data_IF_380523164068
#
_entry.id   IF_380523164068
#
_cell.length_a   1.000
_cell.length_b   1.000
_cell.length_c   1.000
_cell.angle_alpha   90.00
_cell.angle_beta   90.00
_cell.angle_gamma   90.00
#
_symmetry.space_group_name_H-M   'P 1'
#
loop_
_entity.id
_entity.type
_entity.pdbx_description
1 polymer ?
#
# COMPACT_ATOMS: atom_id res chain seq x y z
N UNK A 1 7.39 19.94 3.10
CA UNK A 1 6.90 18.61 2.68
C UNK A 1 5.54 18.88 2.44
N UNK A 2 5.17 18.50 1.16
CA UNK A 2 3.76 18.28 0.70
C UNK A 2 3.09 17.75 1.89
N UNK A 3 1.97 17.98 2.51
CA UNK A 3 0.80 16.41 3.25
C UNK A 3 0.02 16.40 2.42
N UNK A 4 -0.08 14.89 2.65
CA UNK A 4 -1.49 14.14 2.12
C UNK A 4 -2.73 14.71 2.01
N UNK A 5 -3.58 15.82 0.80
CA UNK A 5 -4.52 16.16 0.83
C UNK A 5 -5.80 14.78 0.92
N UNK A 6 -6.90 15.30 1.96
CA UNK A 6 -8.39 14.54 2.05
C UNK A 6 -8.53 13.80 0.75
N UNK A 7 -8.70 12.06 1.00
CA UNK A 7 -9.04 11.30 -0.11
C UNK A 7 -10.71 11.57 0.09
N UNK A 8 -11.23 11.44 -1.32
CA UNK A 8 -12.63 11.20 -2.01
C UNK A 8 -12.81 9.78 -1.37
N UNK A 9 -14.20 9.86 -0.68
CA UNK A 9 -14.98 8.62 0.38
C UNK A 9 -15.06 7.71 -0.77
N UNK A 10 -14.65 6.70 -0.20
CA UNK A 10 -14.94 5.39 -1.19
C UNK A 10 -16.35 5.46 -1.64
N UNK A 11 -17.82 5.71 -1.03
CA UNK A 11 -18.74 5.90 -1.49
C UNK A 11 -19.32 7.12 -3.12
N UNK A 12 -18.40 8.03 -2.80
CA UNK A 12 -18.15 8.77 -3.84
C UNK A 12 -17.45 7.91 -4.92
N UNK A 13 -16.68 7.36 -4.13
CA UNK A 13 -15.85 7.04 -6.01
C UNK A 13 -16.56 5.78 -6.33
N UNK A 14 -17.22 4.73 -5.73
CA UNK A 14 -17.98 3.71 -6.22
C UNK A 14 -19.48 4.44 -7.29
N UNK A 15 -20.14 5.49 -6.87
CA UNK A 15 -20.83 6.58 -7.77
C UNK A 15 -20.51 6.76 -8.58
N UNK A 16 -19.15 7.46 -8.78
CA UNK A 16 -18.37 7.80 -9.99
C UNK A 16 -18.47 6.23 -11.19
N UNK A 17 -17.58 5.45 -10.24
CA UNK A 17 -17.58 4.31 -10.96
C UNK A 17 -18.67 3.60 -11.66
N UNK A 18 -19.98 3.71 -11.10
CA UNK A 18 -21.30 3.44 -11.53
C UNK A 18 -21.76 4.35 -12.69
N UNK A 19 -21.89 5.47 -12.29
CA UNK A 19 -21.89 6.43 -13.62
C UNK A 19 -21.26 6.53 -14.96
N UNK A 20 -20.22 6.52 -14.60
CA UNK A 20 -19.04 5.39 -16.16
C UNK A 20 -19.89 4.43 -16.83
N UNK A 21 -20.11 3.25 -15.73
CA UNK A 21 -20.34 2.21 -15.98
C UNK A 21 -21.71 2.64 -16.58
N UNK A 22 -22.79 3.20 -16.82
CA UNK A 22 -24.22 3.57 -17.10
C UNK A 22 -23.57 4.49 -18.33
N UNK A 23 -22.75 5.05 -18.96
CA UNK A 23 -21.95 5.31 -19.88
C UNK A 23 -22.54 7.03 -20.07
N UNK A 24 -22.29 7.63 -18.72
CA UNK A 24 -22.20 8.67 -18.77
C UNK A 24 -20.89 9.04 -18.93
N UNK A 25 -20.93 10.79 -19.39
CA UNK A 25 -19.43 11.60 -20.03
C UNK A 25 -19.05 11.54 -18.82
N UNK A 26 -17.62 12.09 -18.93
CA UNK A 26 -16.98 12.48 -17.86
C UNK A 26 -17.45 14.31 -17.51
N UNK A 27 -18.28 15.10 -17.82
CA UNK A 27 -18.43 16.27 -17.90
C UNK A 27 -19.78 16.38 -17.18
N UNK A 28 -20.79 14.89 -17.74
CA UNK A 28 -22.01 15.18 -17.31
C UNK A 28 -21.59 14.30 -15.38
N UNK A 29 -21.19 13.64 -15.04
CA UNK A 29 -20.46 12.83 -14.09
C UNK A 29 -20.36 14.33 -13.15
N UNK A 30 -19.07 15.23 -13.53
CA UNK A 30 -18.62 16.11 -12.97
C UNK A 30 -20.14 17.51 -12.35
N UNK A 31 -21.13 17.49 -13.41
CA UNK A 31 -22.21 18.09 -13.15
C UNK A 31 -22.19 17.83 -12.08
N UNK A 32 -22.71 16.05 -11.69
CA UNK A 32 -23.91 15.32 -10.87
C UNK A 32 -22.62 15.70 -9.57
N UNK A 33 -21.72 15.18 -9.40
CA UNK A 33 -20.61 14.63 -8.37
C UNK A 33 -19.91 16.00 -8.10
N UNK A 34 -20.05 17.39 -8.49
CA UNK A 34 -19.50 18.65 -8.32
C UNK A 34 -17.78 18.41 -7.84
N UNK A 35 -17.19 16.81 -8.28
CA UNK A 35 -15.87 17.11 -8.56
C UNK A 35 -14.99 17.41 -9.48
N UNK A 36 -13.89 17.91 -9.38
CA UNK A 36 -13.05 18.07 -10.44
C UNK A 36 -12.73 17.48 -11.70
N UNK A 37 -12.78 17.23 -12.79
CA UNK A 37 -12.40 16.35 -13.87
C UNK A 37 -11.39 15.46 -13.88
N UNK A 38 -10.00 16.21 -13.57
CA UNK A 38 -8.98 15.42 -12.97
C UNK A 38 -9.26 14.88 -12.33
N UNK A 39 -9.72 14.83 -11.24
CA UNK A 39 -10.17 13.63 -10.06
C UNK A 39 -11.35 12.46 -10.60
N UNK A 40 -12.02 12.75 -11.40
CA UNK A 40 -13.11 11.64 -12.05
C UNK A 40 -12.42 11.06 -13.36
N UNK A 41 -11.57 11.83 -14.14
CA UNK A 41 -10.68 11.05 -15.04
C UNK A 41 -9.85 10.25 -14.48
N UNK A 42 -9.12 10.09 -13.24
CA UNK A 42 -8.24 9.65 -12.42
C UNK A 42 -8.39 8.67 -11.75
N UNK A 43 -10.12 8.25 -10.84
CA UNK A 43 -10.82 7.15 -10.83
C UNK A 43 -11.14 6.60 -11.54
N UNK A 44 -11.59 7.15 -12.87
CA UNK A 44 -12.41 6.21 -14.13
C UNK A 44 -11.05 5.22 -14.51
N UNK A 45 -9.42 5.65 -14.55
CA UNK A 45 -9.20 5.13 -15.26
C UNK A 45 -7.88 4.48 -14.55
N UNK A 46 -7.85 4.84 -12.86
CA UNK A 46 -7.50 3.58 -12.29
C UNK A 46 -8.33 2.25 -11.92
N UNK A 47 -9.57 2.56 -12.35
CA UNK A 47 -10.93 1.30 -12.10
C UNK A 47 -10.52 0.46 -13.47
N UNK A 48 -9.91 1.07 -13.97
CA UNK A 48 -10.13 0.25 -15.60
C UNK A 48 -8.65 -0.41 -15.40
N UNK A 49 -7.28 -0.19 -14.99
CA UNK A 49 -6.36 -0.53 -14.83
C UNK A 49 -6.44 -1.81 -13.63
N UNK A 50 -6.78 -1.49 -12.49
CA UNK A 50 -6.86 -2.38 -11.44
C UNK A 50 -8.39 -3.16 -10.77
N UNK A 51 -9.26 -2.47 -11.47
CA UNK A 51 -10.51 -2.70 -11.33
C UNK A 51 -11.15 -2.54 -9.92
N UNK A 52 -10.25 -2.24 -9.01
CA UNK A 52 -11.10 -1.49 -7.73
C UNK A 52 -11.11 -0.21 -7.66
N UNK A 53 -11.82 -0.15 -6.69
CA UNK A 53 -12.36 1.54 -6.38
C UNK A 53 -11.93 1.66 -5.96
N UNK A 54 -11.52 1.01 -4.44
CA UNK A 54 -10.92 1.17 -2.54
C UNK A 54 -9.55 2.23 -3.35
N UNK A 55 -8.98 2.95 -2.45
CA UNK A 55 -7.62 3.72 -2.52
C UNK A 55 -6.48 2.43 -2.10
N UNK A 56 -5.63 2.09 -2.46
CA UNK A 56 -4.59 1.14 -2.27
C UNK A 56 -3.56 2.25 -0.84
N UNK A 57 -3.49 1.55 -0.07
CA UNK A 57 -2.52 1.77 1.20
C UNK A 57 -1.24 2.24 -0.07
N UNK A 58 -0.36 3.34 0.86
CA UNK A 58 0.83 3.65 -0.05
C UNK A 58 1.90 2.64 0.60
N UNK A 59 2.55 1.88 -0.80
CA UNK A 59 3.31 1.04 -0.40
C UNK A 59 4.36 1.52 0.28
N UNK A 60 4.55 0.63 1.47
CA UNK A 60 5.73 0.88 2.41
C UNK A 60 7.56 0.97 1.32
N UNK A 61 8.31 1.53 1.85
CA UNK A 61 9.71 1.86 1.48
C UNK A 61 9.75 -0.01 1.59
N UNK A 62 10.67 -0.48 0.60
CA UNK A 62 10.99 -1.94 0.44
C UNK A 62 11.95 -2.03 1.80
N UNK A 63 11.98 -3.49 2.66
CA UNK A 63 11.92 -3.99 3.66
C UNK A 63 13.71 -4.39 3.25
N UNK A 64 14.24 -3.71 4.42
CA UNK A 64 15.53 -4.26 4.65
C UNK A 64 16.09 -5.74 4.80
N UNK A 65 14.95 -6.33 5.60
CA UNK A 65 14.91 -7.83 5.61
C UNK A 65 13.77 -8.16 4.50
N UNK A 66 14.76 -9.40 4.14
CA UNK A 66 13.91 -10.47 3.30
C UNK A 66 13.24 -11.37 3.92
N UNK A 67 12.02 -12.38 3.22
CA UNK A 67 11.87 -12.97 3.53
C UNK A 67 12.15 -14.19 4.15
N UNK A 68 13.32 -15.12 3.72
CA UNK A 68 14.62 -15.68 4.01
C UNK A 68 14.96 -15.09 5.70
N UNK A 69 16.13 -13.85 5.96
CA UNK A 69 16.18 -13.26 6.79
C UNK A 69 15.21 -13.40 8.15
N UNK A 70 13.56 -13.01 7.40
CA UNK A 70 12.73 -12.81 8.75
C UNK A 70 12.67 -14.25 9.18
N UNK A 71 12.25 -15.22 8.51
CA UNK A 71 12.74 -16.87 8.75
C UNK A 71 13.59 -17.20 9.74
N UNK A 72 14.57 -17.61 9.49
CA UNK A 72 15.79 -17.79 10.37
C UNK A 72 15.35 -16.79 11.70
N UNK A 73 15.48 -15.32 11.37
CA UNK A 73 15.15 -14.65 12.90
C UNK A 73 14.14 -15.51 13.83
N UNK A 74 13.16 -15.71 13.11
CA UNK A 74 11.78 -16.57 13.89
C UNK A 74 12.27 -18.00 14.49
N UNK A 75 12.92 -18.58 13.42
CA UNK A 75 13.42 -20.01 13.71
C UNK A 75 14.60 -20.21 14.65
N UNK A 76 15.21 -19.12 14.82
CA UNK A 76 16.53 -18.58 15.95
C UNK A 76 15.72 -18.98 17.15
N UNK A 77 14.47 -17.85 17.52
CA UNK A 77 13.42 -18.02 18.01
C UNK A 77 13.20 -18.85 18.76
N UNK A 78 12.57 -19.41 18.13
CA UNK A 78 11.97 -20.65 18.45
C UNK A 78 12.69 -21.81 18.94
N UNK A 79 13.77 -22.11 18.32
CA UNK A 79 14.82 -23.35 18.51
C UNK A 79 15.50 -23.18 19.90
N UNK A 80 15.85 -21.14 20.03
CA UNK A 80 16.62 -21.14 21.69
C UNK A 80 15.67 -20.17 21.94
N UNK A 81 14.84 -20.43 23.09
CA UNK A 81 13.74 -18.90 23.18
C UNK A 81 15.07 -18.15 24.27
N UNK A 82 16.06 -18.60 25.17
CA UNK A 82 16.50 -18.10 26.03
C UNK A 82 17.54 -16.96 25.14
N UNK A 83 17.70 -17.30 23.68
CA UNK A 83 18.18 -16.35 22.88
C UNK A 83 18.00 -15.06 23.16
N UNK A 84 19.54 -13.87 23.09
CA UNK A 84 19.32 -12.70 23.09
C UNK A 84 19.16 -12.10 21.64
N UNK A 85 18.09 -10.86 21.86
CA UNK A 85 18.22 -10.00 19.98
C UNK A 85 19.45 -10.13 19.70
N UNK A 86 20.27 -9.40 20.07
CA UNK A 86 21.48 -9.02 19.91
C UNK A 86 22.33 -10.31 19.26
N UNK A 87 22.26 -11.20 19.92
CA UNK A 87 23.16 -12.67 19.24
C UNK A 87 22.67 -12.59 18.21
N UNK A 88 21.09 -12.48 17.90
CA UNK A 88 20.37 -13.17 16.25
C UNK A 88 20.65 -12.44 15.39
N UNK A 89 20.89 -10.80 15.93
CA UNK A 89 20.98 -9.91 14.92
C UNK A 89 23.01 -10.47 14.45
N UNK A 90 23.41 -10.13 15.29
CA UNK A 90 25.00 -10.56 15.08
C UNK A 90 25.04 -12.30 13.74
N UNK A 91 24.50 -13.08 14.55
CA UNK A 91 24.33 -14.30 13.31
C UNK A 91 23.65 -13.91 12.09
N UNK A 92 22.45 -12.83 12.26
CA UNK A 92 21.81 -12.20 10.69
C UNK A 92 23.14 -11.31 9.95
N UNK A 93 24.34 -11.11 10.57
CA UNK A 93 24.75 -10.20 10.08
C UNK A 93 26.08 -11.02 9.47
N UNK A 94 26.56 -12.13 10.00
CA UNK A 94 27.49 -13.27 9.76
C UNK A 94 27.15 -13.89 8.45
N UNK A 95 25.88 -14.22 8.66
CA UNK A 95 25.30 -14.98 7.26
C UNK A 95 24.93 -14.33 6.13
N UNK A 96 24.46 -13.13 6.27
CA UNK A 96 23.42 -12.17 5.04
C UNK A 96 24.42 -10.75 4.96
N UNK A 97 25.16 -10.74 5.88
CA UNK A 97 25.97 -9.12 5.48
C UNK A 97 24.76 -7.87 5.53
N UNK A 98 23.48 -8.07 6.44
CA UNK A 98 22.67 -7.14 6.81
C UNK A 98 23.16 -6.93 8.32
N UNK A 99 22.73 -5.46 8.88
CA UNK A 99 23.40 -4.62 10.06
C UNK A 99 21.61 -4.79 10.44
N UNK A 100 21.25 -5.12 11.62
CA UNK A 100 20.12 -4.79 11.82
C UNK A 100 20.15 -4.48 13.61
N UNK A 101 19.52 -3.40 14.13
CA UNK A 101 19.67 -3.29 15.51
C UNK A 101 18.40 -3.90 16.18
N UNK A 102 18.99 -4.36 17.61
CA UNK A 102 18.32 -5.36 18.20
C UNK A 102 17.34 -4.48 19.20
#
# INVERSE_FOLDING_TARGET
MATKSKEVSLDMRTHIVNLNKSGKSYREIQKMVKLPFTTIGYIVRKYKNTGRVENERRPGGPSKLTSRNKRSIVKAAIRKPQISAQKIADDLLASSNIRVTA
#
